data_IF_078709298024
#
_entry.id   IF_078709298024
#
_cell.length_a   1.000
_cell.length_b   1.000
_cell.length_c   1.000
_cell.angle_alpha   90.00
_cell.angle_beta   90.00
_cell.angle_gamma   90.00
#
_symmetry.space_group_name_H-M   'P 1'
#
loop_
_entity.id
_entity.type
_entity.pdbx_description
1 polymer ?
#
# COMPACT_ATOMS: atom_id res chain seq x y z
N UNK A 1 10.58 -20.70 -4.34
CA UNK A 1 11.32 -20.92 -2.51
C UNK A 1 9.92 -20.99 -1.50
N UNK A 2 9.99 -21.76 -0.65
CA UNK A 2 8.94 -21.18 -0.07
C UNK A 2 9.35 -20.62 1.72
N UNK A 3 8.05 -20.02 1.38
CA UNK A 3 8.50 -18.93 2.72
C UNK A 3 7.20 -19.60 3.47
N UNK A 4 7.24 -21.12 3.54
CA UNK A 4 6.18 -21.31 5.30
C UNK A 4 4.99 -21.45 4.87
N UNK A 5 4.33 -21.31 3.37
CA UNK A 5 2.91 -20.89 2.98
C UNK A 5 2.58 -22.82 2.82
N UNK A 6 1.69 -23.16 3.64
CA UNK A 6 1.48 -24.27 2.81
C UNK A 6 0.10 -24.31 2.51
N UNK A 7 -0.28 -25.03 0.89
CA UNK A 7 -1.66 -24.67 0.57
C UNK A 7 -1.62 -26.23 0.58
N UNK A 8 -2.89 -26.29 1.32
CA UNK A 8 -3.67 -27.36 1.08
C UNK A 8 -4.60 -27.47 0.17
N UNK A 9 -4.21 -28.20 -0.92
CA UNK A 9 -5.43 -28.16 -2.35
C UNK A 9 -6.59 -29.49 -1.95
N UNK A 10 -7.59 -28.76 -1.38
CA UNK A 10 -8.67 -29.33 -1.34
C UNK A 10 -9.14 -30.02 -2.54
N UNK A 11 -9.45 -31.28 -2.91
CA UNK A 11 -9.62 -32.21 -3.70
C UNK A 11 -11.21 -31.94 -3.69
N UNK A 12 -12.31 -31.06 -4.14
CA UNK A 12 -13.31 -31.07 -4.31
C UNK A 12 -13.81 -32.49 -4.92
N UNK A 13 -14.50 -33.73 -4.82
CA UNK A 13 -14.92 -34.42 -5.84
C UNK A 13 -15.48 -34.57 -6.73
N UNK A 14 -14.95 -35.08 -7.90
CA UNK A 14 -16.04 -34.43 -9.01
C UNK A 14 -15.62 -33.10 -9.85
N UNK A 15 -14.73 -32.27 -9.39
CA UNK A 15 -14.42 -30.71 -10.01
C UNK A 15 -13.08 -30.89 -10.27
N UNK A 16 -12.62 -30.62 -11.84
CA UNK A 16 -11.40 -30.89 -12.77
C UNK A 16 -10.42 -29.44 -11.95
N UNK A 17 -9.31 -29.54 -12.20
CA UNK A 17 -7.83 -29.15 -12.14
C UNK A 17 -8.22 -27.08 -12.30
N UNK A 18 -8.24 -26.32 -11.32
CA UNK A 18 -8.68 -24.93 -11.23
C UNK A 18 -7.48 -24.01 -11.22
N UNK A 19 -6.20 -24.45 -11.74
CA UNK A 19 -4.76 -24.03 -11.96
C UNK A 19 -4.38 -24.16 -13.01
N UNK A 20 -4.07 -23.38 -14.00
CA UNK A 20 -2.93 -23.77 -14.85
C UNK A 20 -1.46 -22.69 -14.78
N UNK A 21 -0.69 -23.33 -15.36
CA UNK A 21 0.44 -22.50 -15.77
C UNK A 21 0.27 -21.97 -17.22
N UNK A 22 -0.69 -21.91 -18.07
CA UNK A 22 -0.80 -21.08 -19.36
C UNK A 22 -1.29 -19.25 -18.82
N UNK A 23 0.16 -18.78 -19.93
CA UNK A 23 -0.23 -16.78 -19.56
C UNK A 23 -1.34 -16.21 -19.71
N UNK A 24 -1.76 -17.34 -20.29
CA UNK A 24 -3.50 -16.93 -21.15
C UNK A 24 -4.63 -17.83 -20.24
N UNK A 25 -4.35 -18.47 -19.10
CA UNK A 25 -5.45 -18.72 -17.93
C UNK A 25 -6.18 -18.36 -17.47
N UNK A 26 -7.66 -18.66 -16.86
CA UNK A 26 -8.19 -18.30 -16.00
C UNK A 26 -8.19 -17.71 -14.77
N UNK A 27 -6.80 -17.80 -14.48
CA UNK A 27 -6.09 -17.59 -13.35
C UNK A 27 -4.31 -18.08 -13.64
N UNK A 28 -3.40 -17.12 -13.72
CA UNK A 28 -2.17 -17.83 -13.95
C UNK A 28 -1.56 -18.30 -12.27
N UNK A 29 -0.83 -19.19 -12.36
CA UNK A 29 -0.18 -19.37 -11.18
C UNK A 29 0.27 -18.46 -10.07
N UNK A 30 0.44 -17.45 -10.92
CA UNK A 30 1.65 -16.49 -9.67
C UNK A 30 -0.18 -15.60 -9.71
N UNK A 31 -1.23 -15.01 -10.06
CA UNK A 31 -2.61 -14.45 -9.77
C UNK A 31 -2.96 -15.01 -8.43
N UNK A 32 -3.20 -16.80 -8.66
CA UNK A 32 -3.56 -17.56 -7.40
C UNK A 32 -2.81 -17.27 -6.13
N UNK A 33 -1.48 -17.25 -6.28
CA UNK A 33 -0.17 -16.90 -5.55
C UNK A 33 -0.24 -15.78 -4.86
N UNK A 34 -0.57 -14.19 -5.64
CA UNK A 34 -0.69 -13.71 -5.19
C UNK A 34 -1.87 -13.28 -4.29
N UNK A 35 -3.23 -13.88 -4.42
CA UNK A 35 -4.41 -13.90 -3.91
C UNK A 35 -4.20 -14.53 -2.82
N UNK A 36 -3.33 -15.86 -2.28
CA UNK A 36 -3.30 -16.71 -0.97
C UNK A 36 -2.54 -16.09 -0.40
N UNK A 37 -1.47 -15.20 -0.63
CA UNK A 37 -0.45 -14.29 0.14
C UNK A 37 -1.30 -13.32 0.90
N UNK A 38 -2.47 -12.50 -0.06
CA UNK A 38 -2.90 -11.65 0.57
C UNK A 38 -3.97 -12.06 1.21
N UNK A 39 -4.39 -13.72 1.66
CA UNK A 39 -6.25 -13.53 1.81
C UNK A 39 -6.07 -15.09 2.84
N UNK A 40 -4.34 -15.73 3.53
CA UNK A 40 -4.61 -16.33 4.26
C UNK A 40 -5.22 -16.94 5.32
N UNK A 41 -6.32 -18.15 5.48
CA UNK A 41 -7.50 -18.22 5.69
C UNK A 41 -6.96 -18.55 7.32
N UNK A 42 -5.98 -18.12 7.83
CA UNK A 42 -5.73 -18.59 8.99
C UNK A 42 -3.97 -17.70 9.86
N UNK A 43 -4.16 -16.57 9.32
CA UNK A 43 -2.98 -15.85 10.15
C UNK A 43 -3.26 -15.10 10.99
N UNK A 44 -2.82 -15.70 11.87
CA UNK A 44 -2.53 -15.18 13.35
C UNK A 44 -2.35 -14.20 13.42
N UNK A 45 -3.63 -12.93 13.50
CA UNK A 45 -2.72 -11.33 13.69
C UNK A 45 -1.43 -11.19 14.33
N UNK A 46 -0.38 -10.01 13.71
CA UNK A 46 0.53 -10.36 14.61
C UNK A 46 0.39 -9.37 15.79
N UNK A 47 0.84 -9.95 16.38
CA UNK A 47 1.18 -9.21 18.07
C UNK A 47 1.17 -7.84 18.09
N UNK A 48 0.32 -7.18 18.28
CA UNK A 48 0.51 -5.67 18.80
C UNK A 48 1.90 -4.74 18.81
N UNK A 49 2.95 -5.48 19.67
CA UNK A 49 3.83 -5.46 19.89
C UNK A 49 5.00 -5.80 18.57
N UNK A 50 4.76 -6.46 17.86
CA UNK A 50 5.03 -6.59 16.92
C UNK A 50 4.51 -6.23 15.15
N UNK A 51 3.95 -5.46 15.20
CA UNK A 51 3.43 -4.90 14.33
C UNK A 51 4.12 -3.53 13.46
N UNK A 52 4.55 -3.72 12.16
CA UNK A 52 4.80 -2.52 11.57
C UNK A 52 3.95 -1.04 11.77
N UNK A 53 4.24 -0.16 12.32
CA UNK A 53 3.18 1.00 12.53
C UNK A 53 3.95 2.31 11.41
N UNK A 54 2.96 3.15 10.89
CA UNK A 54 3.10 4.05 9.80
C UNK A 54 2.37 4.95 10.11
N UNK A 55 2.23 6.33 9.43
CA UNK A 55 1.64 7.36 9.38
C UNK A 55 0.99 7.08 7.98
N UNK A 56 -0.57 7.07 8.02
CA UNK A 56 -1.51 6.74 7.14
C UNK A 56 -2.20 8.01 6.41
N UNK A 57 -2.01 8.54 5.22
CA UNK A 57 -3.06 10.00 5.26
C UNK A 57 -3.82 9.36 4.15
N UNK A 58 -5.00 10.00 3.98
CA UNK A 58 -6.29 9.25 3.09
C UNK A 58 -6.73 10.90 2.43
N UNK A 59 -6.22 10.77 0.81
CA UNK A 59 -6.08 11.62 0.34
C UNK A 59 -7.46 12.06 -0.64
N UNK A 60 -7.96 13.69 -1.09
CA UNK A 60 -8.35 13.69 -2.14
C UNK A 60 -8.01 14.46 -3.48
N UNK A 61 -8.45 14.33 -4.62
CA UNK A 61 -7.66 14.52 -5.51
C UNK A 61 -8.03 16.42 -5.37
N UNK A 62 -7.19 17.40 -5.28
CA UNK A 62 -7.35 19.24 -4.92
C UNK A 62 -6.59 19.45 -6.59
N UNK A 63 -6.84 20.83 -6.57
CA UNK A 63 -6.74 21.74 -7.84
C UNK A 63 -5.78 22.07 -8.05
N UNK A 64 -4.55 22.11 -6.70
CA UNK A 64 -3.29 22.70 -6.79
C UNK A 64 -2.40 21.70 -6.29
N UNK A 65 -1.32 21.50 -6.56
CA UNK A 65 -0.06 20.75 -6.11
C UNK A 65 -0.09 21.03 -3.98
N UNK A 66 -0.18 21.99 -3.80
CA UNK A 66 -0.01 22.67 -2.05
C UNK A 66 -1.82 22.12 -1.48
N UNK A 67 -2.50 21.38 -1.99
CA UNK A 67 -3.85 21.43 -1.45
C UNK A 67 -3.23 20.52 -0.28
N UNK A 68 -2.87 19.58 -0.83
CA UNK A 68 -2.87 18.29 0.36
C UNK A 68 -1.75 18.05 0.86
N UNK A 69 -1.57 18.10 1.94
CA UNK A 69 0.08 18.14 2.84
C UNK A 69 0.03 17.31 4.18
N UNK A 70 1.63 16.46 4.13
CA UNK A 70 1.76 15.86 5.23
C UNK A 70 2.79 16.71 6.09
N UNK A 71 2.28 17.42 6.98
CA UNK A 71 3.17 18.03 7.95
C UNK A 71 3.70 17.69 9.32
N UNK A 72 5.21 17.56 9.20
CA UNK A 72 6.00 17.03 10.32
C UNK A 72 7.07 18.24 10.77
N UNK A 73 6.42 18.35 12.49
CA UNK A 73 7.32 19.69 12.78
C UNK A 73 8.61 18.68 13.65
N UNK A 74 9.71 19.35 13.30
CA UNK A 74 10.82 19.11 13.67
C UNK A 74 10.67 19.28 15.21
N UNK A 75 11.50 18.53 16.03
CA UNK A 75 11.72 18.88 17.75
C UNK A 75 13.03 20.13 17.56
N UNK A 76 13.90 20.27 16.76
CA UNK A 76 14.73 21.24 16.62
C UNK A 76 14.83 21.34 15.50
N UNK A 77 14.77 22.97 14.86
CA UNK A 77 15.67 23.28 13.74
C UNK A 77 16.68 23.25 12.92
N UNK A 78 16.29 23.27 11.98
CA UNK A 78 17.90 22.53 10.92
C UNK A 78 18.56 24.23 10.63
N UNK A 79 19.82 24.00 10.60
CA UNK A 79 20.58 25.02 10.19
C UNK A 79 20.68 25.51 9.19
N UNK A 80 20.55 26.54 8.92
CA UNK A 80 21.00 27.50 7.41
C UNK A 80 22.50 27.54 7.24
N UNK A 81 22.26 26.94 6.01
CA UNK A 81 23.82 26.79 4.99
C UNK A 81 24.30 25.08 5.66
N UNK A 82 23.49 24.14 6.22
CA UNK A 82 24.24 22.98 6.42
C UNK A 82 23.74 22.27 5.45
N UNK A 83 24.01 20.78 5.15
CA UNK A 83 23.39 19.97 4.62
C UNK A 83 23.45 18.94 4.80
N UNK A 84 22.43 18.22 4.09
CA UNK A 84 20.95 17.26 5.42
C UNK A 84 20.76 16.22 3.86
N UNK A 85 20.73 15.05 4.40
CA UNK A 85 20.07 14.19 3.81
C UNK A 85 18.92 13.51 4.22
N UNK A 86 18.00 13.74 4.07
CA UNK A 86 16.72 12.97 4.05
C UNK A 86 16.13 11.85 3.74
N UNK A 87 15.88 10.52 4.19
CA UNK A 87 15.58 9.33 3.26
C UNK A 87 13.86 9.40 3.96
N UNK A 88 13.16 8.09 3.37
CA UNK A 88 11.75 7.73 3.68
C UNK A 88 11.09 6.81 2.92
N UNK A 89 10.77 6.17 3.76
CA UNK A 89 9.77 4.68 2.67
C UNK A 89 8.26 5.50 2.50
N UNK A 90 8.02 5.17 1.51
CA UNK A 90 6.45 5.74 0.82
C UNK A 90 5.56 4.91 0.38
N UNK A 91 4.67 4.66 0.79
CA UNK A 91 3.54 3.57 -0.11
C UNK A 91 2.46 4.32 -0.52
N UNK A 92 2.20 4.44 -1.96
CA UNK A 92 1.00 4.37 -2.70
C UNK A 92 -0.24 3.90 -3.00
N UNK A 93 -1.80 4.16 -2.50
CA UNK A 93 -2.85 2.94 -3.19
C UNK A 93 -3.03 3.14 -4.66
N UNK A 94 -2.41 4.17 -4.98
CA UNK A 94 -2.41 4.52 -6.74
C UNK A 94 -1.38 4.88 -6.96
N UNK A 95 -0.93 5.54 -7.97
CA UNK A 95 0.23 6.55 -8.93
C UNK A 95 0.27 7.69 -8.30
N UNK A 96 1.37 7.72 -7.46
CA UNK A 96 1.12 9.86 -7.35
C UNK A 96 2.05 9.83 -8.19
N UNK A 97 1.82 10.83 -8.97
CA UNK A 97 2.30 11.94 -9.98
C UNK A 97 3.49 12.95 -9.65
N UNK A 98 2.62 13.33 -8.29
CA UNK A 98 3.96 13.91 -7.95
C UNK A 98 4.19 14.09 -6.10
N UNK A 99 5.13 13.61 -5.65
CA UNK A 99 5.19 14.19 -4.23
C UNK A 99 6.53 14.76 -3.87
N UNK A 100 5.83 16.07 -3.62
CA UNK A 100 7.37 17.25 -3.16
C UNK A 100 7.84 17.23 -1.73
N UNK A 101 8.86 17.77 -1.80
CA UNK A 101 9.13 17.70 -0.33
C UNK A 101 9.51 19.27 -0.24
N UNK A 102 8.34 20.53 0.86
CA UNK A 102 9.09 21.99 0.96
C UNK A 102 9.00 22.31 2.36
N UNK A 103 10.40 21.97 2.66
CA UNK A 103 10.62 22.61 3.71
C UNK A 103 10.49 24.01 4.05
N UNK A 104 10.39 24.26 5.58
CA UNK A 104 9.80 25.47 5.49
C UNK A 104 10.76 26.14 6.65
N UNK A 105 11.01 27.44 7.47
CA UNK A 105 11.02 28.06 8.75
C UNK A 105 9.54 28.77 8.75
N UNK A 106 8.65 27.58 9.09
CA UNK A 106 7.18 28.51 9.77
C UNK A 106 7.53 29.46 10.94
N UNK A 107 8.21 29.80 11.69
CA UNK A 107 8.60 30.78 12.76
C UNK A 107 9.10 31.74 12.04
N UNK A 108 9.63 31.64 10.88
CA UNK A 108 10.35 32.59 10.39
C UNK A 108 9.80 34.36 10.47
N UNK A 109 10.10 35.65 10.64
CA UNK A 109 9.51 36.68 10.74
C UNK A 109 9.08 37.15 9.35
N UNK A 110 9.62 36.76 8.45
CA UNK A 110 9.46 36.85 6.80
C UNK A 110 8.25 36.30 6.31
N UNK A 111 7.05 37.06 6.55
CA UNK A 111 5.44 36.46 6.62
C UNK A 111 5.14 36.89 5.41
N UNK A 112 4.17 36.24 4.43
CA UNK A 112 3.54 35.92 3.00
C UNK A 112 2.13 37.15 3.55
N UNK A 113 1.23 37.46 2.60
CA UNK A 113 0.59 38.35 2.78
C UNK A 113 -1.01 37.39 3.59
N UNK A 114 -0.63 36.50 4.11
CA UNK A 114 -1.72 35.80 4.81
C UNK A 114 -1.66 35.10 6.04
N UNK A 115 0.00 35.90 6.69
CA UNK A 115 0.47 35.57 7.82
C UNK A 115 1.64 34.41 7.98
N UNK A 116 1.31 33.33 6.89
CA UNK A 116 2.38 32.52 6.57
C UNK A 116 3.94 33.02 6.51
N UNK A 117 4.52 31.71 6.97
CA UNK A 117 6.02 31.53 6.49
C UNK A 117 6.11 32.28 5.03
N UNK A 118 7.34 32.86 4.45
CA UNK A 118 7.69 33.21 2.91
C UNK A 118 8.66 32.49 2.75
N UNK A 119 9.79 31.84 4.00
CA UNK A 119 11.37 30.89 3.82
C UNK A 119 10.42 29.67 4.09
N UNK A 120 10.22 29.82 2.77
CA UNK A 120 9.62 28.05 1.85
C UNK A 120 10.84 27.78 1.13
N UNK A 121 11.36 26.10 1.09
CA UNK A 121 12.87 25.71 0.09
C UNK A 121 11.39 24.65 -0.48
N UNK A 122 11.70 24.65 -2.19
CA UNK A 122 11.03 24.15 -2.74
C UNK A 122 12.17 22.78 -3.20
N UNK A 123 11.89 21.75 -2.93
CA UNK A 123 12.99 20.63 -3.25
C UNK A 123 12.37 19.65 -4.39
N UNK A 124 13.27 18.74 -4.80
CA UNK A 124 12.55 17.92 -6.29
C UNK A 124 10.94 17.06 -5.79
N UNK A 125 10.36 16.90 -6.71
CA UNK A 125 9.35 16.16 -6.46
C UNK A 125 9.70 14.71 -6.97
N UNK A 126 8.93 13.55 -6.38
CA UNK A 126 9.24 12.22 -7.08
C UNK A 126 7.96 11.64 -7.66
N UNK A 127 7.99 10.68 -8.66
CA UNK A 127 6.74 10.27 -8.89
C UNK A 127 7.01 8.57 -8.09
N UNK A 128 5.68 8.23 -7.85
CA UNK A 128 5.55 7.10 -6.58
C UNK A 128 4.45 6.29 -7.55
N UNK A 129 4.89 5.40 -7.87
CA UNK A 129 3.88 4.39 -8.49
C UNK A 129 3.53 3.31 -7.41
N UNK A 130 1.91 3.26 -7.22
CA UNK A 130 1.47 2.75 -6.46
C UNK A 130 2.17 0.80 -5.87
N UNK A 131 1.85 0.69 -5.01
CA UNK A 131 2.11 -0.95 -4.55
C UNK A 131 3.08 -1.13 -3.55
N UNK A 132 4.14 -1.77 -3.48
CA UNK A 132 4.79 -1.51 -2.36
C UNK A 132 6.09 -0.28 -1.81
N UNK A 133 6.31 -0.48 -0.91
CA UNK A 133 7.08 0.66 -0.62
C UNK A 133 8.14 0.80 -1.16
N UNK A 134 8.79 2.27 -1.21
CA UNK A 134 9.71 2.81 -1.66
C UNK A 134 10.38 3.60 -0.92
N UNK A 135 12.05 3.81 -1.36
CA UNK A 135 12.31 4.93 -0.62
C UNK A 135 12.85 6.17 -1.29
N UNK A 136 12.40 6.86 -0.72
CA UNK A 136 12.72 8.26 -1.51
C UNK A 136 13.84 9.02 -0.67
N UNK A 137 14.57 9.59 -1.48
CA UNK A 137 16.11 10.41 -0.61
C UNK A 137 15.96 11.71 -0.85
N UNK A 138 16.25 13.02 -0.50
CA UNK A 138 16.54 14.10 -0.63
C UNK A 138 17.97 14.41 0.27
N UNK A 139 18.65 15.35 -1.16
CA UNK A 139 20.14 15.79 -0.51
C UNK A 139 19.66 17.64 -0.40
N UNK A 140 19.98 18.10 0.45
CA UNK A 140 19.81 19.64 0.55
C UNK A 140 20.25 20.12 1.12
N UNK A 141 20.88 21.18 0.77
CA UNK A 141 21.36 22.41 1.52
C UNK A 141 20.26 22.83 2.08
N UNK A 142 20.56 23.15 3.25
CA UNK A 142 18.86 24.25 4.17
C UNK A 142 19.06 25.87 3.80
N UNK A 143 18.34 26.11 3.27
CA UNK A 143 18.66 28.31 2.97
C UNK A 143 17.84 28.46 4.28
N UNK A 144 17.37 28.55 4.62
CA UNK A 144 16.58 28.54 6.06
C UNK A 144 16.90 27.95 7.37
N UNK A 145 16.11 28.43 8.30
CA UNK A 145 16.54 27.56 9.67
C UNK A 145 15.00 26.87 9.96
N UNK A 146 15.11 25.57 8.92
CA UNK A 146 13.74 25.11 8.59
C UNK A 146 13.65 24.34 10.00
N UNK A 147 11.91 24.45 10.23
CA UNK A 147 11.41 23.83 11.50
C UNK A 147 10.74 23.09 11.22
N UNK A 148 9.94 22.98 10.23
CA UNK A 148 8.69 22.18 9.50
C UNK A 148 8.68 21.49 8.24
N UNK A 149 8.66 20.95 8.20
CA UNK A 149 8.51 19.66 6.88
C UNK A 149 6.79 19.97 5.93
N UNK A 150 6.52 20.07 4.81
CA UNK A 150 6.01 19.70 4.69
C UNK A 150 6.14 19.07 3.18
N UNK A 151 5.15 17.62 3.17
CA UNK A 151 5.18 16.83 1.96
C UNK A 151 3.98 17.04 1.08
N UNK A 152 3.77 17.49 0.08
CA UNK A 152 3.32 18.38 -0.71
C UNK A 152 2.33 16.89 -1.88
N UNK A 153 1.28 16.66 -1.72
CA UNK A 153 0.76 15.85 -2.78
C UNK A 153 -1.18 16.50 -3.26
N UNK A 154 -1.19 17.40 -3.65
CA UNK A 154 -2.08 18.15 -3.61
C UNK A 154 -3.23 17.70 -4.95
N UNK A 155 -2.60 16.89 -5.78
CA UNK A 155 -3.29 16.25 -6.77
C UNK A 155 -3.67 15.04 -6.97
N UNK A 156 -2.68 14.24 -5.89
CA UNK A 156 -3.09 12.90 -5.14
C UNK A 156 -4.44 12.04 -4.72
N UNK A 157 -5.20 11.71 -5.34
CA UNK A 157 -6.13 10.80 -4.64
C UNK A 157 -5.70 9.19 -4.72
N UNK A 158 -6.10 8.38 -3.06
CA UNK A 158 -5.63 7.76 -2.33
C UNK A 158 -5.11 7.67 -1.51
N UNK A 159 -4.33 6.58 -0.71
CA UNK A 159 -3.69 6.87 0.39
C UNK A 159 -2.09 6.38 0.31
N UNK A 160 -1.61 7.72 1.27
CA UNK A 160 -0.08 7.76 1.43
C UNK A 160 0.21 7.21 2.82
N UNK A 161 1.07 6.36 2.61
CA UNK A 161 1.79 5.82 3.76
C UNK A 161 3.03 6.12 4.04
N UNK A 162 3.51 6.40 4.92
CA UNK A 162 5.16 7.33 5.25
C UNK A 162 5.69 6.23 6.29
N UNK A 163 6.59 5.93 6.52
CA UNK A 163 7.52 4.92 7.67
C UNK A 163 9.37 5.47 7.46
N UNK A 164 10.28 4.64 8.60
CA UNK A 164 11.54 4.60 8.30
C UNK A 164 12.05 6.20 7.91
N UNK A 165 11.57 7.10 8.25
CA UNK A 165 12.01 8.48 7.96
C UNK A 165 13.73 8.68 8.86
N UNK A 166 14.65 8.87 7.83
CA UNK A 166 16.29 9.45 8.33
C UNK A 166 16.30 10.79 8.00
N UNK A 167 16.65 11.35 8.77
CA UNK A 167 17.46 13.04 8.55
C UNK A 167 18.74 12.95 8.96
N UNK A 168 19.73 13.13 8.26
CA UNK A 168 21.10 13.31 8.95
C UNK A 168 21.81 14.69 8.25
N UNK A 169 22.73 15.08 9.15
CA UNK A 169 23.21 15.92 9.03
C UNK A 169 24.89 15.70 8.34
N UNK A 170 25.47 16.58 7.04
CA UNK A 170 26.69 15.95 6.47
C UNK A 170 28.01 16.17 7.82
N UNK A 171 28.31 14.67 7.92
CA UNK A 171 29.33 15.14 8.56
C UNK A 171 28.90 14.51 10.48
N UNK A 172 27.72 14.37 10.69
CA UNK A 172 26.87 13.66 11.40
C UNK A 172 26.52 11.85 11.26
N UNK A 173 26.09 10.90 12.21
CA UNK A 173 24.98 9.93 11.95
C UNK A 173 24.01 9.64 12.88
N UNK A 174 23.36 11.22 13.70
CA UNK A 174 22.11 11.15 14.11
C UNK A 174 21.20 11.58 13.65
N UNK A 175 19.82 10.62 13.14
CA UNK A 175 18.62 11.10 12.76
C UNK A 175 17.94 12.12 14.25
N UNK A 176 17.58 12.64 13.03
CA UNK A 176 16.88 14.29 13.61
C UNK A 176 15.60 14.29 13.89
N UNK A 177 15.06 13.02 13.37
CA UNK A 177 13.46 12.60 12.98
C UNK A 177 13.58 12.27 14.35
N UNK A 178 12.15 12.80 15.03
CA UNK A 178 11.57 11.75 16.42
C UNK A 178 10.36 10.87 15.80
N UNK A 179 10.49 9.49 16.65
CA UNK A 179 9.58 9.02 16.25
C UNK A 179 9.22 8.03 14.84
N UNK A 180 10.57 8.04 14.18
CA UNK A 180 11.08 8.22 12.68
C UNK A 180 10.28 6.90 11.98
N UNK A 181 10.09 5.78 13.06
CA UNK A 181 9.10 3.95 12.48
C UNK A 181 8.32 3.99 13.13
N UNK A 182 7.57 5.09 13.88
CA UNK A 182 6.54 5.08 14.33
C UNK A 182 6.46 3.91 15.58
N UNK A 183 7.05 3.38 16.12
CA UNK A 183 7.47 2.22 16.84
C UNK A 183 6.81 2.79 18.57
N UNK A 184 7.04 4.07 18.64
CA UNK A 184 6.05 4.66 19.77
C UNK A 184 4.81 4.38 19.81
N UNK A 185 4.07 4.20 18.68
CA UNK A 185 2.83 3.98 18.40
C UNK A 185 1.91 5.04 18.66
N UNK A 186 2.50 6.42 18.13
CA UNK A 186 1.67 7.78 18.07
C UNK A 186 1.95 7.99 16.69
N UNK A 187 1.86 9.39 16.27
CA UNK A 187 2.03 10.17 15.27
C UNK A 187 2.18 11.49 15.63
N UNK A 188 2.69 12.04 17.16
CA UNK A 188 3.38 13.37 17.32
C UNK A 188 4.29 13.87 16.70
N UNK A 189 3.83 14.87 16.55
CA UNK A 189 4.41 15.87 15.10
C UNK A 189 4.11 16.12 14.18
N UNK A 190 3.29 15.26 13.77
CA UNK A 190 2.98 15.05 12.22
C UNK A 190 1.16 15.25 12.23
N UNK A 191 0.69 16.38 11.36
CA UNK A 191 -0.44 17.22 11.08
C UNK A 191 -0.39 17.27 9.87
N UNK A 192 -1.70 18.17 9.12
CA UNK A 192 -1.94 18.20 7.90
C UNK A 192 -1.86 20.04 8.14
N UNK A 193 -2.67 20.57 6.62
CA UNK A 193 -2.53 21.93 6.31
C UNK A 193 -4.57 21.93 6.31
N UNK A 194 -4.59 23.20 6.36
CA UNK A 194 -6.12 23.79 6.73
C UNK A 194 -7.21 22.63 6.35
N UNK A 195 -6.83 22.66 4.83
CA UNK A 195 -7.65 21.76 3.90
C UNK A 195 -6.92 20.43 3.36
N UNK A 196 -6.38 19.96 4.47
CA UNK A 196 -5.76 18.77 4.38
C UNK A 196 -6.63 17.49 4.22
N UNK A 197 -5.35 16.21 3.85
CA UNK A 197 -6.16 15.09 3.83
C UNK A 197 -6.49 14.30 5.53
N UNK A 198 -7.39 13.41 5.82
CA UNK A 198 -6.96 12.62 7.29
C UNK A 198 -5.81 12.05 7.52
N UNK A 199 -5.24 11.73 8.56
CA UNK A 199 -4.58 11.11 8.78
C UNK A 199 -4.61 10.69 10.18
N UNK A 200 -3.92 9.15 10.40
CA UNK A 200 -4.02 8.58 11.24
C UNK A 200 -2.92 7.41 11.40
N UNK A 201 -2.69 6.79 12.45
CA UNK A 201 -1.43 5.66 12.80
C UNK A 201 -2.46 4.52 12.31
N UNK A 202 -1.76 4.04 11.17
CA UNK A 202 -1.79 2.83 10.60
C UNK A 202 -0.86 1.41 10.70
N UNK A 203 -1.13 0.11 10.74
CA UNK A 203 -0.15 -0.62 10.66
C UNK A 203 -0.77 -1.78 9.86
N UNK A 204 0.33 -2.83 9.45
CA UNK A 204 0.00 -3.70 8.41
C UNK A 204 -0.30 -5.14 9.57
N UNK A 205 -1.22 -4.54 10.24
CA UNK A 205 -2.12 -5.94 10.93
C UNK A 205 -2.89 -6.39 9.53
N UNK A 206 -2.13 -7.80 9.36
CA UNK A 206 -2.58 -8.92 8.13
C UNK A 206 -4.28 -8.89 8.62
N UNK A 207 -5.29 -8.40 8.06
CA UNK A 207 -6.70 -8.27 8.09
C UNK A 207 -6.80 -10.09 7.99
N UNK A 208 -7.25 -10.80 8.92
CA UNK A 208 -7.91 -12.11 9.24
C UNK A 208 -8.87 -11.65 8.17
N UNK A 209 -9.01 -12.43 7.14
CA UNK A 209 -10.22 -12.31 6.15
C UNK A 209 -11.92 -12.49 7.01
N UNK A 210 -11.60 -13.17 7.98
CA UNK A 210 -12.32 -13.78 9.09
C UNK A 210 -12.75 -15.09 8.85
N UNK A 211 -12.69 -15.54 8.13
CA UNK A 211 -12.89 -16.95 7.76
C UNK A 211 -12.26 -17.79 8.29
N UNK A 212 -13.06 -18.03 9.22
CA UNK A 212 -12.14 -19.04 10.59
C UNK A 212 -12.28 -20.82 9.96
N UNK A 213 -12.99 -21.09 9.32
CA UNK A 213 -13.09 -22.04 8.07
C UNK A 213 -13.71 -22.14 7.13
N UNK A 214 -13.50 -22.85 5.79
CA UNK A 214 -14.00 -22.94 4.68
C UNK A 214 -15.64 -23.55 4.76
N UNK A 215 -16.57 -22.76 4.46
CA UNK A 215 -18.48 -23.21 4.16
C UNK A 215 -17.87 -24.43 3.78
N UNK A 216 -17.71 -25.57 3.47
CA UNK A 216 -17.71 -26.57 2.48
C UNK A 216 -19.32 -26.58 2.78
N UNK A 217 -20.18 -25.94 2.52
CA UNK A 217 -22.03 -26.96 2.06
C UNK A 217 -21.73 -27.78 1.30
N UNK A 218 -21.69 -28.86 1.98
CA UNK A 218 -21.66 -30.23 1.30
C UNK A 218 -23.07 -29.80 0.64
N UNK A 219 -23.12 -29.79 -0.27
CA UNK A 219 -24.25 -30.09 -1.37
C UNK A 219 -24.66 -31.33 -1.57
N UNK A 220 -25.48 -32.32 -1.10
CA UNK A 220 -26.03 -33.49 -0.97
C UNK A 220 -25.68 -33.91 -2.65
N UNK A 221 -25.72 -34.84 -2.84
CA UNK A 221 -25.44 -35.31 -3.90
C UNK A 221 -26.41 -35.90 -4.64
N UNK A 222 -26.95 -34.41 -5.58
CA UNK A 222 -27.94 -35.23 -6.73
C UNK A 222 -26.77 -35.09 -7.58
N UNK A 223 -26.59 -36.23 -8.11
CA UNK A 223 -26.00 -36.54 -9.58
C UNK A 223 -26.09 -35.99 -10.69
N UNK A 224 -26.25 -34.86 -10.80
CA UNK A 224 -27.04 -33.73 -12.10
C UNK A 224 -26.36 -34.62 -13.27
N UNK A 225 -26.71 -35.73 -14.14
CA UNK A 225 -26.31 -36.31 -15.45
C UNK A 225 -26.36 -35.53 -16.66
N UNK A 226 -26.70 -33.93 -16.54
CA UNK A 226 -25.91 -33.31 -17.69
C UNK A 226 -24.94 -32.98 -17.68
N UNK A 227 -24.71 -32.78 -19.26
CA UNK A 227 -23.55 -32.62 -20.31
C UNK A 227 -23.25 -30.93 -19.88
N UNK A 228 -22.12 -30.36 -19.98
CA UNK A 228 -21.99 -29.27 -20.16
C UNK A 228 -20.76 -28.65 -21.06
N UNK A 229 -20.71 -27.24 -22.11
CA UNK A 229 -19.68 -27.21 -22.72
C UNK A 229 -18.22 -26.48 -21.55
N UNK A 230 -17.08 -26.66 -22.58
CA UNK A 230 -16.27 -26.26 -21.73
C UNK A 230 -16.67 -24.93 -21.23
N UNK A 231 -17.12 -24.26 -21.61
CA UNK A 231 -17.64 -22.68 -21.26
C UNK A 231 -18.96 -22.78 -19.63
N UNK A 232 -19.06 -23.72 -19.55
CA UNK A 232 -20.35 -24.03 -18.68
C UNK A 232 -21.36 -24.08 -18.59
N UNK A 233 -21.97 -24.14 -19.99
CA UNK A 233 -23.19 -24.07 -20.21
C UNK A 233 -23.90 -25.30 -20.24
N UNK A 234 -24.83 -25.55 -19.56
CA UNK A 234 -25.89 -26.90 -19.77
C UNK A 234 -26.27 -27.40 -21.14
N UNK A 235 -26.38 -28.55 -21.21
CA UNK A 235 -26.36 -29.76 -22.36
C UNK A 235 -27.57 -30.80 -22.49
N UNK A 236 -28.62 -31.25 -22.59
CA UNK A 236 -29.03 -31.87 -22.69
C UNK A 236 -28.97 -33.03 -23.27
N UNK A 237 -28.18 -32.81 -24.28
CA UNK A 237 -28.22 -33.81 -25.29
C UNK A 237 -27.43 -33.84 -26.52
N UNK A 238 -26.27 -33.62 -25.74
CA UNK A 238 -24.52 -33.23 -26.96
C UNK A 238 -25.22 -34.98 -28.17
N UNK A 239 -24.73 -34.53 -29.10
CA UNK A 239 -24.36 -35.27 -30.45
C UNK A 239 -23.31 -35.36 -31.26
N UNK A 240 -22.55 -34.50 -31.22
CA UNK A 240 -21.06 -34.21 -31.70
C UNK A 240 -20.54 -32.97 -30.82
N UNK A 241 -18.98 -33.51 -30.36
CA UNK A 241 -18.17 -32.41 -29.90
C UNK A 241 -17.56 -32.94 -28.74
N UNK A 242 -17.45 -31.67 -27.92
CA UNK A 242 -16.27 -31.77 -26.27
C UNK A 242 -17.37 -31.27 -25.57
N UNK A 243 -17.61 -32.36 -24.51
CA UNK A 243 -18.20 -31.72 -23.01
C UNK A 243 -17.49 -32.21 -21.17
N UNK A 244 -18.54 -31.82 -20.87
CA UNK A 244 -17.80 -31.79 -19.53
C UNK A 244 -19.10 -32.77 -19.09
N UNK A 245 -19.04 -34.06 -18.25
CA UNK A 245 -20.18 -34.97 -17.68
C UNK A 245 -19.74 -35.85 -16.55
N UNK A 246 -20.28 -35.03 -15.61
CA UNK A 246 -19.61 -35.98 -14.20
C UNK A 246 -18.31 -36.02 -13.80
N UNK A 247 -17.70 -34.39 -13.82
CA UNK A 247 -16.46 -33.95 -13.73
C UNK A 247 -15.50 -34.34 -15.13
N UNK A 248 -15.75 -35.31 -15.88
CA UNK A 248 -14.71 -35.57 -17.14
C UNK A 248 -14.95 -35.05 -18.45
N UNK A 249 -14.40 -35.01 -19.30
CA UNK A 249 -13.96 -34.55 -20.71
C UNK A 249 -14.50 -35.55 -21.18
N UNK A 250 -15.86 -35.47 -22.53
CA UNK A 250 -16.61 -36.78 -23.11
C UNK A 250 -16.19 -36.06 -24.11
N UNK A 251 -15.67 -36.90 -25.17
CA UNK A 251 -15.43 -36.49 -26.50
C UNK A 251 -16.64 -37.23 -27.14
N UNK A 252 -17.71 -36.97 -28.00
CA UNK A 252 -18.55 -37.33 -28.93
C UNK A 252 -18.31 -37.32 -30.27
N UNK A 253 -18.34 -38.35 -30.84
CA UNK A 253 -18.12 -38.31 -32.71
C UNK A 253 -19.05 -38.32 -33.64
#
# INVERSE_FOLDING_TARGET
MNDGVEVTLIAIDGKGHWHSNDPNGVNSTQELWNFFKLHQLNQHSVPVENRNYFIRYESTVGENLWDRQAIYTLPKALEKGAKYTLTMKVRTSADCAELGFWPIWNASDHKNQWGGSDDVQYLAAYHVEAGDWKTLTWNFTANFTLDTFQFVFGKYGGTLDIDDMVLVKEGTSENLIANADFSARNIQGWSTNWNGPSYYLANDAYQSTGITQPSVVAQPSQQDDAYYTLQGVRVSHPTSGIFIHKGRKIVMK
#
